data_IF_184759829542
#
_entry.id   IF_184759829542
#
_cell.length_a   1.000
_cell.length_b   1.000
_cell.length_c   1.000
_cell.angle_alpha   90.00
_cell.angle_beta   90.00
_cell.angle_gamma   90.00
#
_symmetry.space_group_name_H-M   'P 1'
#
loop_
_entity.id
_entity.type
_entity.pdbx_description
1 polymer ?
#
# COMPACT_ATOMS: atom_id res chain seq x y z
N UNK A 1 -35.37 5.63 -34.35
CA UNK A 1 -35.11 5.92 -33.07
C UNK A 1 -35.36 5.40 -32.16
N UNK A 2 -34.53 5.07 -31.47
CA UNK A 2 -34.42 5.16 -30.08
C UNK A 2 -34.83 5.09 -28.66
N UNK A 3 -36.09 5.68 -28.53
CA UNK A 3 -36.10 7.04 -27.65
C UNK A 3 -35.29 7.36 -26.40
N UNK A 4 -34.67 8.48 -26.44
CA UNK A 4 -33.86 8.51 -24.93
C UNK A 4 -34.59 8.45 -23.92
N UNK A 5 -34.26 7.50 -23.50
CA UNK A 5 -34.96 7.09 -22.08
C UNK A 5 -33.85 7.83 -21.30
N UNK A 6 -34.26 8.88 -21.19
CA UNK A 6 -33.70 10.28 -19.70
C UNK A 6 -34.09 9.17 -18.60
N UNK A 7 -33.94 8.72 -18.05
CA UNK A 7 -33.82 8.12 -16.58
C UNK A 7 -34.53 9.25 -15.58
N UNK A 8 -35.67 9.09 -15.13
CA UNK A 8 -36.35 10.26 -14.13
C UNK A 8 -35.73 9.95 -12.94
N UNK A 9 -34.52 9.61 -12.76
CA UNK A 9 -33.63 9.70 -11.91
C UNK A 9 -32.88 10.93 -12.07
N UNK A 10 -33.20 12.06 -11.51
CA UNK A 10 -32.21 13.00 -11.72
C UNK A 10 -30.99 12.99 -10.88
N UNK A 11 -29.77 13.98 -11.73
CA UNK A 11 -28.94 13.18 -11.71
C UNK A 11 -28.30 13.56 -10.41
N UNK A 12 -28.14 12.62 -9.52
CA UNK A 12 -27.68 13.08 -7.81
C UNK A 12 -26.14 12.83 -8.28
N UNK A 13 -25.67 14.00 -8.13
CA UNK A 13 -24.32 14.23 -7.58
C UNK A 13 -23.96 13.19 -6.40
N UNK A 14 -22.89 12.02 -6.83
CA UNK A 14 -22.81 11.52 -5.70
C UNK A 14 -20.96 11.86 -5.26
N UNK A 15 -21.21 13.00 -4.21
CA UNK A 15 -19.62 13.35 -3.62
C UNK A 15 -18.85 12.04 -3.48
N UNK A 16 -17.59 12.22 -3.50
CA UNK A 16 -16.69 11.23 -3.05
C UNK A 16 -16.64 10.75 -1.75
N UNK A 17 -16.89 10.07 -1.79
CA UNK A 17 -16.37 9.71 -0.02
C UNK A 17 -14.71 9.78 0.45
N UNK A 18 -14.04 10.94 0.85
CA UNK A 18 -12.98 11.16 1.25
C UNK A 18 -12.27 11.11 2.55
N UNK A 19 -13.48 10.43 3.46
CA UNK A 19 -13.27 10.84 5.15
C UNK A 19 -11.77 9.54 5.50
N UNK A 20 -12.06 8.68 4.94
CA UNK A 20 -10.88 7.22 5.09
C UNK A 20 -9.54 8.05 4.97
N UNK A 21 -8.35 7.76 6.03
CA UNK A 21 -6.93 8.28 5.92
C UNK A 21 -6.46 7.84 4.66
N UNK A 22 -6.56 6.63 3.78
CA UNK A 22 -5.96 6.15 2.94
C UNK A 22 -6.58 5.53 1.57
N UNK A 23 -7.68 5.65 1.36
CA UNK A 23 -8.65 5.63 0.65
C UNK A 23 -9.88 6.34 0.13
N UNK A 24 -9.97 6.85 -1.22
CA UNK A 24 -10.86 7.39 -1.26
C UNK A 24 -12.43 6.80 -2.23
N UNK A 25 -13.58 7.09 -2.27
CA UNK A 25 -14.23 6.43 -3.00
C UNK A 25 -15.24 7.37 -3.57
N UNK A 26 -15.58 6.90 -5.16
CA UNK A 26 -16.44 7.72 -5.86
C UNK A 26 -17.55 6.83 -6.72
N UNK A 27 -18.50 7.05 -5.77
CA UNK A 27 -19.93 6.34 -6.20
C UNK A 27 -20.32 6.50 -7.49
N UNK A 28 -19.89 7.56 -8.30
CA UNK A 28 -20.60 7.73 -9.58
C UNK A 28 -19.42 6.59 -10.71
N UNK A 29 -18.09 5.99 -10.09
CA UNK A 29 -17.41 5.22 -10.95
C UNK A 29 -18.17 3.96 -10.78
N UNK A 30 -18.67 3.74 -9.68
CA UNK A 30 -18.94 2.23 -8.99
C UNK A 30 -20.01 1.37 -10.05
N UNK A 31 -19.42 0.43 -10.53
CA UNK A 31 -20.67 -0.35 -11.46
C UNK A 31 -20.88 -1.82 -10.98
N UNK A 32 -21.04 -1.73 -9.89
CA UNK A 32 -21.42 -2.63 -8.50
C UNK A 32 -20.64 -3.85 -8.55
N UNK A 33 -20.09 -4.01 -8.99
CA UNK A 33 -19.39 -5.69 -9.21
C UNK A 33 -19.24 -6.28 -8.11
N UNK A 34 -19.36 -5.72 -6.76
CA UNK A 34 -18.16 -6.63 -5.68
C UNK A 34 -17.37 -6.93 -5.54
N UNK A 35 -16.60 -6.94 -6.15
CA UNK A 35 -14.57 -7.37 -5.98
C UNK A 35 -14.18 -6.83 -4.45
N UNK A 36 -14.90 -5.56 -4.35
CA UNK A 36 -13.93 -5.13 -3.25
C UNK A 36 -14.41 -5.73 -2.24
N UNK A 37 -16.26 -5.89 -2.07
CA UNK A 37 -16.44 -6.70 -0.88
C UNK A 37 -15.96 -7.70 -0.88
N UNK A 38 -15.96 -9.01 -1.84
CA UNK A 38 -15.79 -10.54 -2.01
C UNK A 38 -13.95 -10.62 -1.37
N UNK A 39 -13.40 -9.48 -1.99
CA UNK A 39 -11.87 -9.22 -1.31
C UNK A 39 -12.20 -8.62 0.11
N UNK A 40 -12.66 -8.13 0.70
CA UNK A 40 -12.25 -7.89 2.43
C UNK A 40 -12.85 -9.26 2.97
N UNK A 41 -13.76 -9.74 2.58
CA UNK A 41 -14.40 -10.88 3.07
C UNK A 41 -13.60 -12.34 3.36
N UNK A 42 -12.92 -12.42 1.78
CA UNK A 42 -12.06 -13.83 1.38
C UNK A 42 -10.70 -13.47 2.20
N UNK A 43 -10.01 -12.86 1.74
CA UNK A 43 -9.09 -12.09 1.71
C UNK A 43 -8.18 -11.74 2.79
N UNK A 44 -9.03 -10.78 3.81
CA UNK A 44 -8.72 -10.25 5.07
C UNK A 44 -9.58 -10.85 5.89
N UNK A 45 -10.68 -11.19 5.49
CA UNK A 45 -11.67 -12.04 6.71
C UNK A 45 -12.17 -10.42 7.55
N UNK A 46 -12.10 -9.14 7.22
CA UNK A 46 -12.58 -8.52 7.55
C UNK A 46 -14.24 -7.53 7.43
N UNK A 47 -14.61 -8.00 6.71
CA UNK A 47 -15.99 -7.64 6.01
C UNK A 47 -16.35 -6.02 6.45
N UNK A 48 -15.15 -5.29 6.04
CA UNK A 48 -15.44 -3.97 6.53
C UNK A 48 -16.37 -3.16 5.26
N UNK A 49 -16.92 -4.34 4.20
CA UNK A 49 -17.62 -3.64 2.85
C UNK A 49 -18.53 -4.25 2.93
N UNK A 50 -19.86 -3.42 2.57
CA UNK A 50 -21.34 -3.93 2.28
C UNK A 50 -21.91 -3.53 0.77
N UNK A 51 -22.58 -4.06 0.75
CA UNK A 51 -23.69 -2.85 -0.19
C UNK A 51 -24.93 -2.28 0.61
N UNK A 52 -25.25 -1.20 0.26
CA UNK A 52 -26.22 -0.44 0.98
C UNK A 52 -27.63 -0.28 -0.13
N UNK A 53 -28.28 -0.15 0.11
CA UNK A 53 -29.32 0.07 -0.73
C UNK A 53 -30.35 1.38 -0.21
N UNK A 54 -30.52 2.48 -0.70
CA UNK A 54 -31.34 3.79 -0.72
C UNK A 54 -32.01 4.01 -1.61
N UNK A 55 -33.30 3.22 -1.66
CA UNK A 55 -34.43 3.47 -2.71
C UNK A 55 -33.82 2.09 -3.96
N UNK A 56 -33.70 2.68 -5.15
CA UNK A 56 -33.09 2.52 -6.56
C UNK A 56 -31.44 2.59 -6.25
N UNK A 57 -30.96 3.07 -5.59
CA UNK A 57 -29.68 3.36 -5.27
C UNK A 57 -28.82 2.39 -4.67
N UNK A 58 -27.55 1.97 -5.15
CA UNK A 58 -26.87 0.60 -4.33
C UNK A 58 -25.31 1.29 -3.98
N UNK A 59 -24.45 1.27 -3.40
CA UNK A 59 -23.51 1.98 -3.44
C UNK A 59 -22.59 0.58 -2.13
N UNK A 60 -21.20 0.61 -2.31
CA UNK A 60 -20.43 0.02 -1.22
C UNK A 60 -20.44 1.09 -0.25
N UNK A 61 -21.01 0.50 1.25
CA UNK A 61 -20.77 1.19 2.49
C UNK A 61 -19.92 0.33 3.70
N UNK A 62 -19.35 1.21 4.23
CA UNK A 62 -19.13 0.44 5.76
C UNK A 62 -20.40 0.05 6.24
N UNK A 63 -20.32 -1.34 7.11
CA UNK A 63 -20.95 -2.26 7.93
C UNK A 63 -21.77 -1.26 8.92
N UNK A 64 -23.10 -1.16 9.65
CA UNK A 64 -23.24 -0.65 10.46
C UNK A 64 -23.32 1.24 10.41
N UNK A 65 -23.41 1.71 9.25
CA UNK A 65 -23.85 3.07 9.27
C UNK A 65 -22.42 3.89 9.45
N UNK A 66 -21.36 3.40 10.55
CA UNK A 66 -20.62 4.15 11.01
C UNK A 66 -19.54 4.79 9.84
N UNK A 67 -18.65 5.78 10.30
CA UNK A 67 -17.69 5.78 9.17
C UNK A 67 -16.20 5.16 9.28
N UNK A 68 -15.96 5.30 8.28
CA UNK A 68 -14.45 4.18 7.88
C UNK A 68 -13.64 3.83 9.18
N UNK A 69 -13.96 4.97 10.46
CA UNK A 69 -12.66 4.99 11.48
C UNK A 69 -13.17 3.76 12.28
N UNK A 70 -14.96 3.55 12.24
CA UNK A 70 -15.33 2.74 13.46
C UNK A 70 -15.73 1.44 12.87
N UNK A 71 -15.35 1.32 11.34
CA UNK A 71 -15.20 -0.27 11.03
C UNK A 71 -14.16 -0.97 10.99
N UNK A 72 -14.50 -2.16 10.80
CA UNK A 72 -13.19 -3.37 10.76
C UNK A 72 -12.23 -3.09 9.63
N UNK A 73 -12.15 -1.57 8.94
CA UNK A 73 -11.22 -1.74 8.10
C UNK A 73 -9.84 -1.97 8.83
N UNK A 74 -8.62 -2.26 7.95
CA UNK A 74 -7.38 -2.34 8.33
C UNK A 74 -6.51 -1.30 7.53
N UNK A 75 -7.25 -0.96 6.32
CA UNK A 75 -6.48 0.38 5.64
C UNK A 75 -6.19 -0.37 4.79
N UNK A 76 -5.71 -1.74 4.84
CA UNK A 76 -4.80 -2.33 3.53
C UNK A 76 -4.75 -2.12 2.06
N UNK A 77 -6.12 -1.46 2.04
CA UNK A 77 -6.25 -0.90 0.39
C UNK A 77 -6.28 -2.00 -0.74
N UNK A 78 -6.48 -3.38 -0.84
CA UNK A 78 -6.75 -4.49 -1.07
C UNK A 78 -8.10 -4.70 -2.15
N UNK A 79 -9.10 -3.94 -1.44
CA UNK A 79 -10.11 -3.43 -2.06
C UNK A 79 -10.37 -2.57 -3.32
N UNK A 80 -9.30 -1.43 -3.30
CA UNK A 80 -8.71 -0.70 -3.93
C UNK A 80 -8.27 -1.17 -5.74
N UNK A 81 -7.21 -2.32 -4.61
CA UNK A 81 -6.42 -3.01 -5.62
C UNK A 81 -7.40 -3.97 -6.52
N UNK A 82 -8.42 -4.48 -6.02
CA UNK A 82 -9.57 -4.87 -7.22
C UNK A 82 -10.47 -4.91 -7.89
N UNK A 83 -10.37 -3.05 -7.95
CA UNK A 83 -11.45 -2.48 -8.32
C UNK A 83 -11.45 -2.21 -9.66
N UNK A 84 -12.02 -2.46 -11.12
CA UNK A 84 -11.50 -2.36 -12.34
C UNK A 84 -11.70 -0.98 -12.18
N UNK A 85 -12.64 -0.25 -11.95
CA UNK A 85 -13.23 1.05 -12.44
C UNK A 85 -11.92 2.31 -11.56
N UNK A 86 -11.69 2.12 -11.00
CA UNK A 86 -10.69 3.16 -9.84
C UNK A 86 -12.37 3.81 -8.88
N UNK A 87 -12.96 3.41 -8.64
CA UNK A 87 -14.03 4.04 -7.99
C UNK A 87 -13.81 3.77 -6.50
N UNK A 88 -12.84 2.65 -5.82
CA UNK A 88 -11.92 2.46 -4.62
C UNK A 88 -11.26 3.20 -4.98
N UNK A 89 -9.96 4.18 -5.08
CA UNK A 89 -8.68 4.53 -5.05
C UNK A 89 -7.49 4.35 -3.71
N UNK A 90 -6.56 4.34 -4.10
CA UNK A 90 -5.46 4.37 -2.45
C UNK A 90 -4.89 6.24 -3.12
N UNK A 91 -5.62 6.62 -1.84
CA UNK A 91 -5.06 8.41 -1.68
C UNK A 91 -3.47 9.08 -1.96
N UNK A 92 -3.02 7.82 -1.77
CA UNK A 92 -1.31 8.06 -2.21
C UNK A 92 -0.58 7.95 -3.37
N UNK A 93 -2.00 7.20 -3.93
CA UNK A 93 -1.11 6.81 -5.28
C UNK A 93 -1.27 7.99 -6.15
N UNK A 94 0.08 8.28 -6.91
CA UNK A 94 0.24 9.55 -7.97
C UNK A 94 -0.30 9.09 -9.39
N UNK A 95 -0.51 10.04 -10.12
CA UNK A 95 -1.30 9.60 -11.50
C UNK A 95 0.12 9.41 -12.60
N UNK A 96 -0.45 8.39 -12.97
CA UNK A 96 0.72 7.85 -13.88
C UNK A 96 -0.13 7.12 -15.02
N UNK A 97 0.63 6.85 -16.11
CA UNK A 97 -0.29 5.88 -16.96
C UNK A 97 0.83 4.78 -17.35
N UNK A 98 0.52 3.56 -17.69
CA UNK A 98 0.48 2.36 -17.56
C UNK A 98 2.54 2.35 -18.09
N UNK A 99 2.08 2.93 -19.13
CA UNK A 99 3.74 3.30 -20.10
C UNK A 99 4.50 4.34 -19.91
N UNK A 100 4.04 5.00 -18.58
CA UNK A 100 5.11 6.42 -18.40
C UNK A 100 5.87 5.47 -16.94
N UNK A 101 5.54 4.19 -16.53
CA UNK A 101 6.00 3.34 -15.10
C UNK A 101 6.96 2.06 -15.59
N UNK A 102 8.70 2.06 -14.87
CA UNK A 102 8.90 0.81 -14.76
C UNK A 102 8.29 0.39 -13.23
N UNK A 103 7.92 -1.41 -13.98
CA UNK A 103 7.07 -1.92 -12.84
C UNK A 103 8.53 -2.37 -12.06
N UNK A 104 9.15 -2.61 -10.78
CA UNK A 104 10.17 -3.56 -10.44
C UNK A 104 9.60 -4.74 -8.99
N UNK A 105 9.88 -5.70 -9.69
CA UNK A 105 9.26 -6.55 -8.82
C UNK A 105 10.29 -6.43 -7.01
N UNK A 106 9.66 -6.81 -6.19
CA UNK A 106 10.75 -6.98 -4.65
C UNK A 106 9.98 -7.48 -3.89
N UNK A 107 11.13 -7.80 -2.43
CA UNK A 107 9.85 -8.32 -1.14
C UNK A 107 9.81 -6.63 -0.12
N UNK A 108 8.48 -7.07 0.57
CA UNK A 108 8.02 -6.01 0.93
C UNK A 108 9.00 -6.19 2.89
N UNK A 109 9.98 -5.14 3.15
CA UNK A 109 10.78 -4.95 3.79
C UNK A 109 10.01 -5.01 5.38
N UNK A 110 9.01 -4.58 5.72
CA UNK A 110 8.04 -4.58 7.00
C UNK A 110 8.13 -5.44 8.03
N UNK A 111 8.19 -6.83 7.38
CA UNK A 111 7.86 -8.08 8.46
C UNK A 111 8.89 -9.18 7.50
N UNK A 112 8.37 -10.45 8.44
CA UNK A 112 9.01 -11.39 8.20
C UNK A 112 7.70 -12.69 7.35
N UNK A 113 6.99 -11.51 7.11
CA UNK A 113 6.46 -12.29 6.01
C UNK A 113 6.59 -12.63 4.56
N UNK A 114 7.38 -11.37 4.04
CA UNK A 114 8.11 -11.27 3.08
C UNK A 114 7.08 -11.32 1.54
N UNK A 115 6.09 -10.58 2.23
CA UNK A 115 5.12 -10.56 0.68
C UNK A 115 5.61 -10.30 -0.22
N UNK A 116 5.09 -10.01 -1.38
CA UNK A 116 5.98 -10.02 -2.84
C UNK A 116 5.37 -8.50 -3.27
N UNK A 117 5.61 -7.60 -3.90
CA UNK A 117 4.99 -6.64 -4.25
C UNK A 117 5.95 -5.72 -5.84
N UNK A 118 5.37 -4.91 -6.62
CA UNK A 118 5.59 -4.24 -8.13
C UNK A 118 5.54 -2.68 -7.04
N UNK A 119 6.96 -2.47 -7.23
CA UNK A 119 6.99 -0.98 -7.09
C UNK A 119 6.88 -0.42 -8.40
N UNK A 120 5.99 0.68 -8.59
CA UNK A 120 5.87 1.52 -9.89
C UNK A 120 6.43 2.55 -9.94
N UNK A 121 7.60 3.02 -10.49
CA UNK A 121 8.53 4.12 -10.64
C UNK A 121 8.59 4.48 -11.68
N UNK A 122 8.62 6.09 -11.37
CA UNK A 122 8.75 6.83 -12.27
C UNK A 122 9.54 8.05 -12.33
N UNK A 123 10.33 8.39 -13.12
CA UNK A 123 11.40 9.51 -12.99
C UNK A 123 12.09 9.28 -11.44
N UNK A 124 12.37 7.74 -11.51
CA UNK A 124 13.35 7.46 -10.32
C UNK A 124 12.82 7.62 -8.78
N UNK A 125 11.28 7.86 -8.93
CA UNK A 125 10.40 8.01 -7.43
C UNK A 125 9.68 6.72 -7.84
N UNK A 126 9.14 6.34 -6.61
CA UNK A 126 7.99 5.90 -6.04
C UNK A 126 6.91 5.77 -6.38
N UNK A 127 5.80 6.16 -7.22
CA UNK A 127 4.30 6.46 -7.38
C UNK A 127 3.43 5.86 -7.32
N UNK A 128 3.70 4.42 -6.82
CA UNK A 128 2.61 3.35 -6.58
C UNK A 128 3.00 1.71 -5.86
N UNK A 129 2.24 1.20 -5.52
CA UNK A 129 2.43 -0.10 -4.93
C UNK A 129 1.50 -1.20 -5.19
N UNK A 130 1.99 -2.12 -5.49
CA UNK A 130 0.36 -3.21 -5.86
C UNK A 130 1.11 -4.63 -5.15
N UNK A 131 0.23 -5.39 -4.52
CA UNK A 131 0.50 -6.79 -4.21
C UNK A 131 1.03 -7.52 -5.78
N UNK A 132 2.17 -8.04 -5.17
CA UNK A 132 2.37 -8.91 -6.53
C UNK A 132 2.53 -10.88 -5.97
N UNK A 133 2.28 -11.53 -7.01
CA UNK A 133 2.21 -12.79 -6.33
C UNK A 133 3.31 -13.59 -6.03
N UNK A 134 3.20 -13.77 -4.65
CA UNK A 134 3.89 -14.49 -4.06
C UNK A 134 3.55 -15.40 -3.21
N UNK A 135 4.20 -16.93 -2.72
CA UNK A 135 3.67 -17.49 -2.29
C UNK A 135 3.47 -16.99 -0.60
N UNK A 136 3.70 -16.33 -0.22
CA UNK A 136 3.12 -15.77 1.51
C UNK A 136 1.75 -15.01 1.40
N UNK A 137 1.34 -14.11 -0.17
CA UNK A 137 0.86 -12.89 0.05
C UNK A 137 -0.22 -13.05 -0.80
N UNK A 138 -0.05 -14.01 -1.82
CA UNK A 138 -1.25 -14.15 -3.06
C UNK A 138 -1.93 -12.73 -3.56
N UNK A 139 -0.84 -12.02 -4.11
CA UNK A 139 -0.83 -10.35 -4.30
C UNK A 139 -1.98 -9.72 -3.23
N UNK A 140 -1.93 -10.04 -2.20
CA UNK A 140 -2.56 -9.24 -1.01
C UNK A 140 -1.04 -8.34 -0.14
N UNK A 141 -1.59 -7.27 0.27
CA UNK A 141 -0.68 -6.28 1.32
C UNK A 141 -1.50 -5.95 2.23
N UNK A 142 -1.31 -5.72 3.30
CA UNK A 142 -1.33 -4.97 4.52
C UNK A 142 -1.36 -3.25 4.11
N UNK A 143 -1.46 -2.25 5.01
CA UNK A 143 -1.62 -1.70 5.06
C UNK A 143 0.03 -1.06 5.11
N UNK A 144 0.79 -1.22 5.42
CA UNK A 144 2.46 -1.17 5.78
C UNK A 144 3.15 -1.11 4.79
N UNK A 145 3.22 -2.81 3.72
CA UNK A 145 3.26 -2.61 2.60
C UNK A 145 2.84 -2.07 1.81
N UNK A 146 1.23 -1.49 1.54
CA UNK A 146 0.69 -0.86 0.55
C UNK A 146 1.07 0.86 0.65
N UNK A 147 1.21 1.53 2.00
CA UNK A 147 0.86 2.85 2.06
C UNK A 147 2.24 3.10 2.79
N UNK A 148 3.03 2.45 3.54
CA UNK A 148 4.21 2.99 4.42
C UNK A 148 5.41 2.59 3.42
N UNK A 149 5.10 1.82 2.46
CA UNK A 149 6.89 1.08 1.98
C UNK A 149 7.67 2.21 1.57
N UNK A 150 7.48 3.60 1.22
CA UNK A 150 8.23 4.74 0.27
C UNK A 150 9.01 5.44 0.79
N UNK A 151 8.35 6.07 1.74
CA UNK A 151 8.91 7.70 2.46
C UNK A 151 10.16 7.48 2.97
N UNK A 152 10.36 6.36 3.15
CA UNK A 152 11.85 6.20 3.36
C UNK A 152 12.57 5.93 2.68
N UNK A 153 12.54 5.25 1.35
CA UNK A 153 13.71 5.30 0.69
C UNK A 153 14.00 6.66 0.20
N UNK A 154 13.40 8.20 -0.24
CA UNK A 154 13.89 9.22 -0.54
C UNK A 154 13.92 10.34 0.36
N UNK A 155 14.02 9.55 1.71
CA UNK A 155 14.22 10.35 3.24
C UNK A 155 15.58 10.85 3.45
N UNK A 156 15.68 11.86 3.61
CA UNK A 156 17.06 12.42 4.10
C UNK A 156 17.63 11.65 5.07
N UNK A 157 16.95 11.54 6.46
CA UNK A 157 16.91 10.88 7.42
C UNK A 157 18.10 9.31 7.11
N UNK A 158 17.93 8.94 6.42
CA UNK A 158 17.97 7.12 5.38
C UNK A 158 19.61 7.28 5.59
N UNK A 159 20.17 6.16 6.44
CA UNK A 159 21.52 6.41 6.15
C UNK A 159 21.84 5.42 5.17
N UNK A 160 22.35 5.90 4.46
CA UNK A 160 22.87 4.91 2.98
C UNK A 160 24.31 4.82 3.17
N UNK A 161 25.20 5.21 3.71
CA UNK A 161 26.65 4.56 3.85
C UNK A 161 26.49 4.02 5.33
N UNK A 162 27.85 3.15 5.34
CA UNK A 162 28.39 2.27 6.72
C UNK A 162 28.41 4.04 7.44
N UNK A 163 28.66 3.58 8.71
CA UNK A 163 28.78 4.62 9.99
C UNK A 163 29.59 3.32 11.42
N UNK A 164 30.96 3.78 11.36
CA UNK A 164 31.51 3.46 12.56
C UNK A 164 31.80 4.49 13.54
N UNK A 165 31.42 3.62 14.42
CA UNK A 165 31.40 4.69 16.06
C UNK A 165 32.86 4.75 16.31
N UNK A 166 33.56 6.19 16.12
CA UNK A 166 34.91 6.53 16.76
C UNK A 166 35.08 6.54 18.27
N UNK A 167 36.35 5.64 18.79
CA UNK A 167 35.95 5.18 20.38
C UNK A 167 36.64 6.54 21.21
N UNK A 168 37.30 7.82 20.62
CA UNK A 168 37.51 8.82 20.45
C UNK A 168 36.60 9.44 21.28
N UNK A 169 35.86 9.92 20.18
CA UNK A 169 35.04 11.26 20.42
C UNK A 169 33.47 10.38 20.80
N UNK A 170 33.08 9.44 20.50
CA UNK A 170 32.15 8.51 20.95
C UNK A 170 31.02 8.68 20.04
N UNK A 171 31.41 9.48 18.48
CA UNK A 171 30.47 10.27 17.60
C UNK A 171 30.55 8.75 16.25
N UNK A 172 29.38 8.61 15.83
CA UNK A 172 29.21 7.90 14.73
C UNK A 172 30.09 8.71 13.07
N UNK A 173 31.11 8.25 12.59
CA UNK A 173 31.86 8.82 11.46
C UNK A 173 31.18 7.40 9.96
N UNK A 174 31.00 8.74 8.91
CA UNK A 174 31.00 7.46 8.27
C UNK A 174 32.08 7.12 7.17
N UNK A 175 31.86 5.75 7.18
CA UNK A 175 33.22 4.76 6.70
C UNK A 175 32.39 4.07 5.16
N UNK A 176 33.38 3.02 4.89
CA UNK A 176 33.56 2.78 3.41
C UNK A 176 32.98 1.21 3.71
N UNK A 177 32.45 0.51 2.82
CA UNK A 177 31.74 -0.96 2.72
C UNK A 177 32.98 -1.48 3.22
N UNK A 178 34.22 -1.81 2.96
CA UNK A 178 35.40 -2.56 3.13
C UNK A 178 35.70 -2.49 4.32
N UNK A 179 35.78 -1.24 5.02
CA UNK A 179 36.29 -1.00 6.16
C UNK A 179 35.42 -1.48 7.28
N UNK A 180 34.32 -1.01 6.86
CA UNK A 180 33.05 -1.46 7.98
C UNK A 180 32.41 -3.10 8.00
N UNK A 181 33.21 -3.52 6.79
CA UNK A 181 32.76 -5.37 6.74
C UNK A 181 34.54 -6.08 7.29
N UNK A 182 35.34 -5.77 7.38
CA UNK A 182 36.87 -5.50 8.27
C UNK A 182 36.64 -5.70 9.51
N UNK A 183 36.08 -4.33 10.15
CA UNK A 183 36.01 -3.74 11.61
C UNK A 183 35.05 -5.42 12.05
N UNK A 184 34.07 -5.69 11.26
CA UNK A 184 33.10 -6.70 12.00
C UNK A 184 33.75 -8.01 11.78
N UNK A 185 33.93 -8.51 10.51
CA UNK A 185 35.03 -9.78 10.18
C UNK A 185 35.62 -9.91 11.55
N UNK A 186 36.71 -8.70 11.69
CA UNK A 186 38.06 -8.96 12.56
C UNK A 186 37.19 -9.12 14.39
N UNK A 187 36.11 -8.28 14.47
CA UNK A 187 35.35 -8.68 16.15
C UNK A 187 34.68 -9.47 15.90
N UNK A 188 33.99 -10.39 14.80
CA UNK A 188 33.93 -11.87 15.03
C UNK A 188 34.57 -13.06 15.14
N UNK A 189 35.53 -12.56 14.50
CA UNK A 189 36.92 -13.65 14.87
C UNK A 189 37.72 -13.67 16.11
N UNK A 190 37.84 -12.20 16.66
CA UNK A 190 38.62 -11.93 18.06
C UNK A 190 37.19 -12.46 19.07
N UNK A 191 36.14 -12.50 18.90
CA UNK A 191 34.82 -12.97 19.72
C UNK A 191 35.20 -14.83 19.94
N UNK A 192 34.86 -15.35 18.46
CA UNK A 192 34.99 -17.11 18.31
C UNK A 192 36.42 -17.19 18.83
N UNK A 193 37.49 -16.58 18.53
CA UNK A 193 38.58 -17.42 19.08
C UNK A 193 39.03 -17.34 21.16
N UNK A 194 38.18 -16.32 21.82
CA UNK A 194 37.98 -15.67 22.56
C UNK A 194 37.42 -17.07 23.83
N UNK A 195 36.00 -17.09 22.94
CA UNK A 195 34.66 -17.78 23.39
C UNK A 195 34.40 -18.88 22.79
N UNK A 196 34.88 -19.38 21.74
CA UNK A 196 34.42 -20.89 21.32
C UNK A 196 33.75 -20.33 19.97
#
# INVERSE_FOLDING_TARGET
DVPNFKSSHGDVQHEPFDAHPFLSYDPGLCIQCQRCISTCAKATGRHALSLERNGARVYVKVPFGEGWENSLCESCGNCAQACPTGALTIKRRKDYREWEVKKVRTTCPHCATGCQMDLYVKDGKIVDVQGADGPSNHKLLCVKGRSGSFDFVDCDARIRYPLIKNKETGEFERATWDEALNLVASKFSEIRNQYG
#
